data_IF_373416500453
#
_entry.id   IF_373416500453
#
_cell.length_a   1.000
_cell.length_b   1.000
_cell.length_c   1.000
_cell.angle_alpha   90.00
_cell.angle_beta   90.00
_cell.angle_gamma   90.00
#
_symmetry.space_group_name_H-M   'P 1'
#
loop_
_entity.id
_entity.type
_entity.pdbx_description
1 polymer ?
2 non-polymer ?
3 non-polymer ?
4 non-polymer ?
5 water ?
#
# COMPACT_ATOMS: atom_id res chain seq x y z
N UNK A 23 -7.58 -19.89 0.94
CA UNK A 23 -8.47 -20.29 2.07
C UNK A 23 -8.67 -19.14 3.07
N UNK A 24 -7.87 -18.08 2.92
CA UNK A 24 -7.96 -16.90 3.78
C UNK A 24 -8.31 -15.66 2.95
N UNK A 25 -9.35 -14.93 3.35
CA UNK A 25 -9.73 -13.70 2.64
C UNK A 25 -8.62 -12.68 2.84
N UNK A 26 -8.08 -12.15 1.74
CA UNK A 26 -7.02 -11.18 1.82
C UNK A 26 -7.44 -9.83 1.26
N UNK A 27 -7.52 -8.82 2.13
CA UNK A 27 -7.92 -7.49 1.71
C UNK A 27 -6.79 -6.49 1.79
N UNK A 28 -6.63 -5.71 0.73
CA UNK A 28 -5.58 -4.71 0.69
C UNK A 28 -6.10 -3.32 1.04
N UNK A 29 -5.34 -2.61 1.88
CA UNK A 29 -5.72 -1.25 2.27
C UNK A 29 -4.89 -0.32 1.40
N UNK A 30 -5.54 0.51 0.59
CA UNK A 30 -4.82 1.43 -0.28
C UNK A 30 -5.11 2.90 0.09
N UNK A 31 -4.15 3.76 -0.17
CA UNK A 31 -4.33 5.16 0.14
C UNK A 31 -3.06 5.98 0.00
N UNK A 32 -3.22 7.29 -0.13
CA UNK A 32 -2.10 8.22 -0.27
C UNK A 32 -1.23 8.28 0.99
N UNK A 33 -0.05 8.84 0.83
CA UNK A 33 0.88 8.99 1.93
C UNK A 33 0.18 9.73 3.07
N UNK A 34 0.25 9.17 4.27
CA UNK A 34 -0.36 9.75 5.45
C UNK A 34 -1.88 9.95 5.37
N UNK A 35 -2.56 9.15 4.56
CA UNK A 35 -4.01 9.28 4.45
C UNK A 35 -4.67 8.69 5.70
N UNK A 36 -3.99 7.78 6.38
CA UNK A 36 -4.54 7.22 7.60
C UNK A 36 -4.57 5.72 7.68
N UNK A 37 -3.79 5.07 6.83
CA UNK A 37 -3.72 3.61 6.80
C UNK A 37 -3.34 2.94 8.14
N UNK A 38 -2.18 3.29 8.71
CA UNK A 38 -1.76 2.70 9.97
C UNK A 38 -2.79 2.95 11.05
N UNK A 39 -3.44 4.11 11.02
CA UNK A 39 -4.46 4.44 12.02
C UNK A 39 -5.66 3.52 11.89
N UNK A 40 -6.02 3.23 10.64
CA UNK A 40 -7.15 2.36 10.31
C UNK A 40 -6.78 0.92 10.67
N UNK A 41 -5.52 0.57 10.43
CA UNK A 41 -5.03 -0.77 10.74
C UNK A 41 -5.11 -1.10 12.24
N UNK A 42 -4.86 -0.10 13.08
CA UNK A 42 -4.89 -0.30 14.53
C UNK A 42 -6.25 -0.52 15.17
N UNK A 43 -7.31 -0.21 14.44
CA UNK A 43 -8.64 -0.41 14.98
C UNK A 43 -9.24 -1.67 14.38
N UNK A 44 -8.45 -2.35 13.55
CA UNK A 44 -8.91 -3.57 12.90
C UNK A 44 -8.89 -4.85 13.75
N UNK A 45 -7.74 -5.15 14.34
CA UNK A 45 -7.63 -6.36 15.14
C UNK A 45 -8.64 -6.43 16.26
N UNK A 46 -8.91 -5.29 16.89
CA UNK A 46 -9.86 -5.30 17.99
C UNK A 46 -11.31 -5.52 17.57
N UNK A 47 -11.56 -5.50 16.26
CA UNK A 47 -12.93 -5.70 15.77
C UNK A 47 -13.24 -7.18 15.54
N UNK A 48 -12.21 -8.02 15.56
CA UNK A 48 -12.41 -9.44 15.37
C UNK A 48 -11.10 -10.21 15.51
N UNK A 49 -11.13 -11.23 16.36
CA UNK A 49 -9.94 -12.04 16.60
C UNK A 49 -9.53 -12.79 15.34
N UNK A 50 -10.43 -12.83 14.35
CA UNK A 50 -10.15 -13.52 13.09
C UNK A 50 -9.35 -12.70 12.07
N UNK A 51 -9.04 -11.46 12.42
CA UNK A 51 -8.32 -10.63 11.48
C UNK A 51 -6.84 -10.49 11.73
N UNK A 52 -6.10 -10.39 10.63
CA UNK A 52 -4.67 -10.24 10.70
C UNK A 52 -4.25 -9.04 9.87
N UNK A 53 -3.16 -8.41 10.27
CA UNK A 53 -2.66 -7.22 9.57
C UNK A 53 -1.17 -7.30 9.25
N UNK A 54 -0.83 -7.09 7.98
CA UNK A 54 0.59 -7.09 7.58
C UNK A 54 0.95 -5.65 7.33
N UNK A 55 1.67 -5.02 8.26
CA UNK A 55 2.03 -3.61 8.05
C UNK A 55 3.13 -3.41 7.02
N UNK A 56 3.08 -2.23 6.42
CA UNK A 56 4.06 -1.83 5.45
C UNK A 56 5.39 -1.72 6.19
N UNK A 57 6.42 -2.43 5.72
CA UNK A 57 7.75 -2.42 6.35
C UNK A 57 8.47 -1.07 6.23
N UNK A 58 7.78 0.01 6.58
CA UNK A 58 8.37 1.35 6.48
C UNK A 58 9.63 1.57 7.35
N UNK A 59 9.59 1.15 8.61
CA UNK A 59 10.75 1.34 9.49
C UNK A 59 11.98 0.57 8.99
N UNK A 60 11.72 -0.58 8.36
CA UNK A 60 12.77 -1.43 7.84
C UNK A 60 13.43 -0.85 6.57
N UNK A 61 12.80 0.17 5.99
CA UNK A 61 13.37 0.79 4.81
C UNK A 61 14.22 1.97 5.30
N UNK A 62 14.01 2.32 6.56
CA UNK A 62 14.71 3.44 7.17
C UNK A 62 16.01 3.08 7.89
N UNK A 63 16.20 1.79 8.13
CA UNK A 63 17.43 1.34 8.75
C UNK A 63 17.72 0.01 8.14
N UNK A 64 18.12 0.05 6.88
CA UNK A 64 18.44 -1.14 6.10
C UNK A 64 19.44 -2.06 6.80
N UNK A 65 18.92 -3.20 7.26
CA UNK A 65 19.71 -4.21 7.96
C UNK A 65 19.30 -5.54 7.32
N UNK A 66 20.17 -6.54 7.42
CA UNK A 66 19.89 -7.87 6.86
C UNK A 66 18.90 -8.62 7.75
N UNK A 67 18.10 -9.50 7.15
CA UNK A 67 17.08 -10.26 7.88
C UNK A 67 17.52 -10.68 9.29
N UNK A 80 22.55 0.02 13.50
CA UNK A 80 22.03 1.09 12.67
C UNK A 80 22.73 1.29 11.31
N UNK A 81 21.97 1.14 10.24
CA UNK A 81 22.51 1.28 8.89
C UNK A 81 21.85 2.34 8.00
N UNK A 82 21.85 2.08 6.68
CA UNK A 82 21.30 3.02 5.72
C UNK A 82 19.80 3.23 5.72
N UNK A 83 19.39 4.40 5.22
CA UNK A 83 17.98 4.78 5.15
C UNK A 83 17.58 5.04 3.68
N UNK A 84 17.39 3.96 2.92
CA UNK A 84 17.07 4.04 1.52
C UNK A 84 15.80 4.88 1.20
N UNK A 85 14.85 4.91 2.12
CA UNK A 85 13.64 5.71 1.92
C UNK A 85 14.02 7.18 1.77
N UNK A 86 14.94 7.62 2.63
CA UNK A 86 15.39 9.00 2.59
C UNK A 86 16.32 9.26 1.41
N UNK A 87 17.13 8.27 1.07
CA UNK A 87 18.05 8.39 -0.04
C UNK A 87 17.24 8.66 -1.32
N UNK A 88 16.14 7.93 -1.46
CA UNK A 88 15.27 8.05 -2.60
C UNK A 88 14.54 9.40 -2.60
N UNK A 89 13.98 9.81 -1.47
CA UNK A 89 13.31 11.10 -1.39
C UNK A 89 14.27 12.26 -1.63
N UNK A 90 15.57 12.05 -1.43
CA UNK A 90 16.54 13.12 -1.62
C UNK A 90 17.24 13.12 -2.97
N UNK A 91 17.14 12.03 -3.71
CA UNK A 91 17.74 11.96 -5.03
C UNK A 91 17.08 10.80 -5.77
N UNK A 92 15.78 10.92 -6.05
CA UNK A 92 14.95 9.94 -6.75
C UNK A 92 15.47 9.34 -8.04
N UNK A 93 16.14 10.13 -8.88
CA UNK A 93 16.66 9.59 -10.14
C UNK A 93 17.86 8.70 -9.91
N UNK A 94 18.37 8.71 -8.69
CA UNK A 94 19.51 7.87 -8.34
C UNK A 94 19.04 6.62 -7.61
N UNK A 95 18.13 6.81 -6.67
CA UNK A 95 17.61 5.74 -5.82
C UNK A 95 16.19 5.22 -5.98
N UNK A 96 15.45 5.63 -7.01
CA UNK A 96 14.10 5.12 -7.17
C UNK A 96 14.07 3.63 -7.49
N UNK A 97 14.90 3.19 -8.43
CA UNK A 97 14.93 1.78 -8.78
C UNK A 97 15.27 0.93 -7.55
N UNK A 98 16.39 1.24 -6.91
CA UNK A 98 16.83 0.51 -5.73
C UNK A 98 15.69 0.44 -4.73
N UNK A 99 15.13 1.60 -4.41
CA UNK A 99 14.05 1.62 -3.45
C UNK A 99 12.88 0.76 -3.92
N UNK A 100 12.47 0.92 -5.17
CA UNK A 100 11.36 0.13 -5.69
C UNK A 100 11.66 -1.37 -5.66
N UNK A 101 12.92 -1.72 -5.91
CA UNK A 101 13.34 -3.12 -5.92
C UNK A 101 13.26 -3.72 -4.53
N UNK A 102 13.83 -3.01 -3.56
CA UNK A 102 13.86 -3.46 -2.18
C UNK A 102 12.52 -3.31 -1.48
N UNK A 103 11.82 -2.23 -1.76
CA UNK A 103 10.54 -2.00 -1.12
C UNK A 103 9.54 -3.10 -1.46
N UNK A 104 9.45 -3.47 -2.73
CA UNK A 104 8.49 -4.49 -3.12
C UNK A 104 8.83 -5.90 -2.61
N UNK A 105 10.07 -6.34 -2.82
CA UNK A 105 10.50 -7.66 -2.35
C UNK A 105 10.18 -7.75 -0.87
N UNK A 106 10.49 -6.66 -0.17
CA UNK A 106 10.26 -6.55 1.25
C UNK A 106 8.81 -6.79 1.65
N UNK A 107 7.89 -6.11 0.97
CA UNK A 107 6.47 -6.23 1.26
C UNK A 107 5.96 -7.64 0.97
N UNK A 108 6.49 -8.27 -0.07
CA UNK A 108 6.07 -9.61 -0.42
C UNK A 108 6.45 -10.60 0.65
N UNK A 109 7.69 -10.49 1.14
CA UNK A 109 8.15 -11.38 2.19
C UNK A 109 7.27 -11.21 3.41
N UNK A 110 7.00 -9.97 3.79
CA UNK A 110 6.15 -9.72 4.95
C UNK A 110 4.76 -10.34 4.79
N UNK A 111 4.15 -10.13 3.62
CA UNK A 111 2.83 -10.67 3.36
C UNK A 111 2.86 -12.19 3.24
N UNK A 112 3.94 -12.73 2.69
CA UNK A 112 4.02 -14.17 2.59
C UNK A 112 4.22 -14.80 3.95
N UNK A 113 5.02 -14.16 4.79
CA UNK A 113 5.28 -14.73 6.12
C UNK A 113 3.99 -14.87 6.88
N UNK A 114 3.15 -13.84 6.80
CA UNK A 114 1.88 -13.84 7.51
C UNK A 114 0.91 -14.88 6.97
N UNK A 115 1.26 -15.48 5.83
CA UNK A 115 0.42 -16.53 5.27
C UNK A 115 0.98 -17.86 5.75
N UNK A 116 1.46 -17.87 6.97
CA UNK A 116 2.03 -19.07 7.56
C UNK A 116 2.03 -18.90 9.06
N UNK A 117 1.08 -18.10 9.56
CA UNK A 117 0.99 -17.87 10.99
C UNK A 117 -0.25 -18.52 11.60
N UNK A 118 -0.62 -18.01 12.77
CA UNK A 118 -1.78 -18.50 13.52
C UNK A 118 -3.08 -18.40 12.71
N UNK A 119 -3.05 -17.58 11.67
CA UNK A 119 -4.21 -17.35 10.82
C UNK A 119 -4.73 -18.64 10.18
N UNK A 120 -3.82 -19.55 9.83
CA UNK A 120 -4.18 -20.81 9.21
C UNK A 120 -5.13 -21.62 10.12
N UNK A 121 -4.95 -21.45 11.44
CA UNK A 121 -5.77 -22.14 12.44
C UNK A 121 -7.08 -21.40 12.74
N UNK A 122 -7.28 -20.23 12.13
CA UNK A 122 -8.47 -19.43 12.36
C UNK A 122 -9.75 -19.95 11.70
N UNK A 123 -10.89 -19.40 12.13
CA UNK A 123 -12.22 -19.77 11.62
C UNK A 123 -12.60 -18.98 10.37
N UNK A 124 -12.75 -17.67 10.52
CA UNK A 124 -13.10 -16.79 9.41
C UNK A 124 -11.93 -15.83 9.20
N UNK A 125 -10.73 -16.36 8.95
CA UNK A 125 -9.49 -15.61 8.73
C UNK A 125 -9.54 -14.59 7.61
N UNK A 126 -9.33 -13.34 7.97
CA UNK A 126 -9.32 -12.26 7.00
C UNK A 126 -7.97 -11.57 7.19
N UNK A 127 -7.17 -11.59 6.12
CA UNK A 127 -5.84 -11.02 6.16
C UNK A 127 -5.76 -9.64 5.50
N UNK A 128 -5.34 -8.63 6.27
CA UNK A 128 -5.21 -7.28 5.72
C UNK A 128 -3.79 -6.95 5.29
N UNK A 129 -3.66 -6.27 4.15
CA UNK A 129 -2.37 -5.87 3.61
C UNK A 129 -2.30 -4.36 3.60
N UNK A 130 -1.22 -3.79 4.12
CA UNK A 130 -1.06 -2.34 4.10
C UNK A 130 -0.36 -2.07 2.77
N UNK A 131 -1.16 -1.70 1.77
CA UNK A 131 -0.71 -1.46 0.40
C UNK A 131 -0.37 -2.81 -0.24
N UNK A 132 -0.18 -2.81 -1.54
CA UNK A 132 0.10 -4.04 -2.26
C UNK A 132 1.18 -3.90 -3.32
N UNK A 133 1.58 -5.02 -3.91
CA UNK A 133 2.58 -5.00 -4.97
C UNK A 133 2.05 -4.17 -6.12
N UNK A 134 0.74 -3.97 -6.17
CA UNK A 134 0.15 -3.18 -7.22
C UNK A 134 0.42 -1.70 -6.99
N UNK A 135 0.23 -1.24 -5.75
CA UNK A 135 0.49 0.17 -5.42
C UNK A 135 1.93 0.45 -5.77
N UNK A 136 2.82 -0.43 -5.31
CA UNK A 136 4.24 -0.28 -5.56
C UNK A 136 4.54 0.00 -7.02
N UNK A 137 3.97 -0.83 -7.88
CA UNK A 137 4.20 -0.70 -9.31
C UNK A 137 3.34 0.30 -10.06
N UNK A 138 2.02 0.17 -9.97
CA UNK A 138 1.15 1.06 -10.71
C UNK A 138 0.89 2.42 -10.09
N UNK A 139 1.42 2.66 -8.90
CA UNK A 139 1.26 3.96 -8.29
C UNK A 139 2.59 4.66 -8.10
N UNK A 140 3.42 4.14 -7.22
CA UNK A 140 4.70 4.76 -6.96
C UNK A 140 5.75 4.61 -8.06
N UNK A 141 6.08 3.37 -8.38
CA UNK A 141 7.10 3.12 -9.40
C UNK A 141 6.68 3.76 -10.72
N UNK A 142 5.43 3.52 -11.09
CA UNK A 142 4.87 4.05 -12.31
C UNK A 142 5.12 5.56 -12.34
N UNK A 143 4.74 6.24 -11.27
CA UNK A 143 4.90 7.69 -11.15
C UNK A 143 6.33 8.21 -11.13
N UNK A 144 7.23 7.51 -10.46
CA UNK A 144 8.61 7.94 -10.40
C UNK A 144 9.20 7.87 -11.81
N UNK A 145 8.75 6.89 -12.58
CA UNK A 145 9.23 6.70 -13.93
C UNK A 145 8.68 7.78 -14.88
N UNK A 146 7.44 8.21 -14.63
CA UNK A 146 6.83 9.22 -15.47
C UNK A 146 7.44 10.57 -15.13
N UNK A 147 8.17 10.59 -14.01
CA UNK A 147 8.83 11.80 -13.53
C UNK A 147 10.31 11.78 -13.92
N UNK A 148 10.66 10.92 -14.86
CA UNK A 148 12.02 10.77 -15.33
C UNK A 148 12.99 10.37 -14.20
N UNK A 149 12.46 9.77 -13.15
CA UNK A 149 13.31 9.35 -12.04
C UNK A 149 13.88 7.94 -12.23
N UNK A 150 13.42 7.28 -13.28
CA UNK A 150 13.91 5.97 -13.65
C UNK A 150 13.94 6.00 -15.16
N UNK A 151 15.09 5.69 -15.76
CA UNK A 151 15.19 5.66 -17.22
C UNK A 151 14.51 4.40 -17.76
N UNK A 152 14.46 4.27 -19.09
CA UNK A 152 13.83 3.10 -19.70
C UNK A 152 14.40 1.82 -19.14
N UNK A 153 15.74 1.75 -19.12
CA UNK A 153 16.45 0.59 -18.61
C UNK A 153 15.99 0.20 -17.21
N UNK A 154 16.02 1.14 -16.28
CA UNK A 154 15.57 0.87 -14.92
C UNK A 154 14.10 0.42 -14.95
N UNK A 155 13.27 1.17 -15.65
CA UNK A 155 11.86 0.86 -15.76
C UNK A 155 11.57 -0.52 -16.39
N UNK A 156 12.36 -0.90 -17.37
CA UNK A 156 12.17 -2.20 -18.00
C UNK A 156 12.58 -3.29 -17.02
N UNK A 157 13.74 -3.13 -16.39
CA UNK A 157 14.19 -4.14 -15.42
C UNK A 157 13.21 -4.30 -14.27
N UNK A 158 12.68 -3.19 -13.77
CA UNK A 158 11.73 -3.27 -12.67
C UNK A 158 10.46 -4.04 -13.00
N UNK A 159 9.86 -3.79 -14.15
CA UNK A 159 8.64 -4.50 -14.51
C UNK A 159 8.90 -5.98 -14.75
N UNK A 160 10.04 -6.29 -15.33
CA UNK A 160 10.43 -7.66 -15.63
C UNK A 160 10.57 -8.44 -14.33
N UNK A 161 11.08 -7.76 -13.31
CA UNK A 161 11.27 -8.35 -12.00
C UNK A 161 9.90 -8.48 -11.35
N UNK A 162 9.16 -7.40 -11.37
CA UNK A 162 7.85 -7.37 -10.77
C UNK A 162 6.92 -8.44 -11.31
N UNK A 163 6.96 -8.66 -12.62
CA UNK A 163 6.12 -9.67 -13.26
C UNK A 163 6.53 -11.03 -12.75
N UNK A 164 7.81 -11.33 -12.93
CA UNK A 164 8.38 -12.59 -12.51
C UNK A 164 8.14 -12.88 -11.03
N UNK A 165 8.05 -11.84 -10.22
CA UNK A 165 7.79 -12.03 -8.79
C UNK A 165 6.40 -12.61 -8.65
N UNK A 166 5.40 -11.93 -9.20
CA UNK A 166 4.03 -12.42 -9.13
C UNK A 166 3.95 -13.80 -9.76
N UNK A 167 4.62 -13.96 -10.89
CA UNK A 167 4.65 -15.23 -11.60
C UNK A 167 4.93 -16.35 -10.60
N UNK A 168 5.83 -16.07 -9.66
CA UNK A 168 6.19 -17.04 -8.65
C UNK A 168 5.17 -17.01 -7.53
N UNK A 169 5.59 -16.45 -6.40
CA UNK A 169 4.78 -16.32 -5.20
C UNK A 169 3.70 -15.26 -5.38
N UNK A 170 2.89 -15.42 -6.42
CA UNK A 170 1.84 -14.46 -6.68
C UNK A 170 0.45 -14.98 -6.41
N UNK A 171 0.10 -16.08 -7.09
CA UNK A 171 -1.22 -16.69 -6.95
C UNK A 171 -1.76 -16.74 -5.52
N UNK A 172 -0.88 -16.93 -4.54
CA UNK A 172 -1.30 -16.99 -3.14
C UNK A 172 -1.48 -15.63 -2.47
N UNK A 173 -1.30 -14.56 -3.22
CA UNK A 173 -1.45 -13.24 -2.64
C UNK A 173 -2.59 -12.42 -3.26
N UNK A 174 -3.32 -13.01 -4.19
CA UNK A 174 -4.42 -12.29 -4.82
C UNK A 174 -5.41 -11.73 -3.83
N UNK A 175 -5.90 -10.54 -4.13
CA UNK A 175 -6.83 -9.86 -3.27
C UNK A 175 -8.27 -10.22 -3.55
N UNK A 176 -9.03 -10.32 -2.47
CA UNK A 176 -10.45 -10.63 -2.55
C UNK A 176 -11.19 -9.29 -2.52
N UNK A 177 -10.51 -8.27 -2.02
CA UNK A 177 -11.13 -6.95 -1.94
C UNK A 177 -10.14 -5.85 -1.59
N UNK A 178 -10.52 -4.62 -1.93
CA UNK A 178 -9.68 -3.46 -1.68
C UNK A 178 -10.41 -2.38 -0.89
N UNK A 179 -9.69 -1.76 0.03
CA UNK A 179 -10.27 -0.67 0.81
C UNK A 179 -9.48 0.59 0.50
N UNK A 180 -10.08 1.46 -0.32
CA UNK A 180 -9.45 2.71 -0.70
C UNK A 180 -9.73 3.77 0.37
N UNK A 181 -8.69 4.15 1.11
CA UNK A 181 -8.83 5.18 2.12
C UNK A 181 -8.62 6.47 1.34
N UNK A 182 -9.71 7.18 1.13
CA UNK A 182 -9.67 8.40 0.33
C UNK A 182 -9.62 9.72 1.10
N UNK A 183 -8.59 10.50 0.81
CA UNK A 183 -8.43 11.80 1.43
C UNK A 183 -7.78 12.75 0.42
N UNK A 184 -8.11 14.04 0.47
CA UNK A 184 -7.52 15.01 -0.45
C UNK A 184 -6.01 15.11 -0.25
N UNK A 185 -5.25 15.34 -1.33
CA UNK A 185 -3.80 15.46 -1.19
C UNK A 185 -3.45 16.60 -0.25
N UNK A 186 -4.38 17.52 -0.05
CA UNK A 186 -4.16 18.63 0.86
C UNK A 186 -4.28 18.14 2.32
N UNK A 187 -5.18 17.19 2.56
CA UNK A 187 -5.37 16.62 3.88
C UNK A 187 -4.15 15.76 4.17
N UNK A 188 -3.67 15.09 3.14
CA UNK A 188 -2.51 14.24 3.27
C UNK A 188 -1.28 15.05 3.66
N UNK A 189 -1.00 16.14 2.94
CA UNK A 189 0.15 16.99 3.23
C UNK A 189 0.19 17.49 4.68
N UNK A 190 -0.98 17.65 5.28
CA UNK A 190 -1.09 18.12 6.67
C UNK A 190 -0.90 16.97 7.66
N UNK A 191 -1.47 15.81 7.36
CA UNK A 191 -1.31 14.65 8.23
C UNK A 191 0.14 14.20 8.27
N UNK A 192 0.87 14.51 7.20
CA UNK A 192 2.28 14.17 7.11
C UNK A 192 2.95 14.99 8.17
N UNK A 193 2.61 16.27 8.18
CA UNK A 193 3.17 17.17 9.16
C UNK A 193 2.87 16.71 10.59
N UNK A 194 1.68 16.14 10.82
CA UNK A 194 1.30 15.65 12.15
C UNK A 194 2.09 14.43 12.60
N UNK A 195 2.27 13.49 11.68
CA UNK A 195 2.99 12.25 11.95
C UNK A 195 4.44 12.51 12.36
N UNK A 196 5.06 13.50 11.71
CA UNK A 196 6.43 13.85 12.05
C UNK A 196 7.59 13.04 11.47
N UNK A 197 7.31 12.10 10.58
CA UNK A 197 8.39 11.32 9.99
C UNK A 197 9.24 12.32 9.20
N UNK A 198 10.52 12.36 9.51
CA UNK A 198 11.47 13.29 8.89
C UNK A 198 11.65 13.28 7.39
N UNK A 199 11.77 12.08 6.82
CA UNK A 199 11.96 11.95 5.37
C UNK A 199 10.77 12.54 4.63
N UNK A 200 9.58 12.40 5.20
CA UNK A 200 8.38 12.89 4.55
C UNK A 200 8.12 14.39 4.71
N UNK A 201 8.82 15.04 5.63
CA UNK A 201 8.61 16.46 5.86
C UNK A 201 8.96 17.35 4.68
N UNK A 202 9.77 16.83 3.77
CA UNK A 202 10.14 17.61 2.61
C UNK A 202 9.26 17.32 1.42
N UNK A 203 8.26 16.45 1.61
CA UNK A 203 7.36 16.06 0.52
C UNK A 203 6.44 17.21 0.11
N UNK A 204 6.47 17.58 -1.18
CA UNK A 204 5.67 18.66 -1.77
C UNK A 204 4.25 18.26 -2.16
N UNK A 205 3.32 19.20 -2.07
CA UNK A 205 1.92 18.95 -2.42
C UNK A 205 1.82 18.31 -3.80
N UNK A 206 2.60 18.84 -4.73
CA UNK A 206 2.64 18.35 -6.10
C UNK A 206 2.85 16.84 -6.23
N UNK A 207 3.67 16.27 -5.36
CA UNK A 207 3.95 14.84 -5.37
C UNK A 207 2.72 14.10 -4.86
N UNK A 208 2.09 14.66 -3.83
CA UNK A 208 0.89 14.08 -3.26
C UNK A 208 -0.28 14.12 -4.25
N UNK A 209 -0.28 15.14 -5.12
CA UNK A 209 -1.34 15.25 -6.12
C UNK A 209 -1.19 14.16 -7.17
N UNK A 210 0.04 13.98 -7.66
CA UNK A 210 0.27 12.97 -8.67
C UNK A 210 -0.16 11.59 -8.16
N UNK A 211 0.17 11.29 -6.91
CA UNK A 211 -0.20 10.00 -6.32
C UNK A 211 -1.71 9.92 -6.17
N UNK A 212 -2.31 11.05 -5.85
CA UNK A 212 -3.77 11.11 -5.67
C UNK A 212 -4.50 10.65 -6.93
N UNK A 213 -4.21 11.33 -8.04
CA UNK A 213 -4.86 11.00 -9.30
C UNK A 213 -4.61 9.57 -9.75
N UNK A 214 -3.49 8.98 -9.35
CA UNK A 214 -3.24 7.61 -9.74
C UNK A 214 -4.10 6.67 -8.92
N UNK A 215 -4.40 7.06 -7.68
CA UNK A 215 -5.27 6.23 -6.85
C UNK A 215 -6.68 6.36 -7.38
N UNK A 216 -7.04 7.58 -7.76
CA UNK A 216 -8.37 7.86 -8.29
C UNK A 216 -8.57 7.08 -9.59
N UNK A 217 -7.53 7.10 -10.42
CA UNK A 217 -7.59 6.40 -11.69
C UNK A 217 -7.73 4.91 -11.53
N UNK A 218 -7.14 4.37 -10.46
CA UNK A 218 -7.17 2.94 -10.25
C UNK A 218 -8.32 2.43 -9.41
N UNK A 219 -8.60 3.12 -8.32
CA UNK A 219 -9.64 2.69 -7.41
C UNK A 219 -10.98 3.42 -7.52
N UNK A 220 -10.99 4.59 -8.13
CA UNK A 220 -12.23 5.33 -8.26
C UNK A 220 -12.82 5.13 -9.64
N UNK A 221 -12.20 5.76 -10.64
CA UNK A 221 -12.65 5.65 -12.03
C UNK A 221 -12.40 4.25 -12.59
N UNK A 222 -11.50 3.52 -11.95
CA UNK A 222 -11.16 2.17 -12.37
C UNK A 222 -10.69 2.10 -13.83
N UNK A 223 -9.96 3.13 -14.23
CA UNK A 223 -9.43 3.23 -15.59
C UNK A 223 -7.94 2.96 -15.70
N UNK A 224 -7.41 2.12 -14.80
CA UNK A 224 -5.99 1.79 -14.81
C UNK A 224 -5.77 0.41 -15.42
N UNK A 225 -4.79 0.30 -16.30
CA UNK A 225 -4.48 -0.97 -16.96
C UNK A 225 -3.34 -1.72 -16.25
N UNK A 226 -3.54 -3.01 -15.99
CA UNK A 226 -2.52 -3.83 -15.33
C UNK A 226 -2.44 -5.21 -15.96
N UNK A 227 -1.32 -5.89 -15.70
CA UNK A 227 -1.08 -7.23 -16.20
C UNK A 227 -1.84 -8.28 -15.40
N UNK A 228 -2.48 -7.85 -14.31
CA UNK A 228 -3.22 -8.78 -13.48
C UNK A 228 -4.71 -8.55 -13.63
N UNK A 229 -5.29 -9.30 -14.56
CA UNK A 229 -6.69 -9.22 -14.90
C UNK A 229 -7.73 -9.28 -13.79
N UNK A 230 -7.54 -10.18 -12.84
CA UNK A 230 -8.52 -10.32 -11.76
C UNK A 230 -8.84 -9.02 -11.03
N UNK A 231 -7.82 -8.17 -10.86
CA UNK A 231 -7.97 -6.88 -10.19
C UNK A 231 -9.15 -6.09 -10.72
N UNK A 232 -9.24 -6.02 -12.04
CA UNK A 232 -10.30 -5.29 -12.71
C UNK A 232 -11.69 -5.63 -12.16
N UNK A 233 -11.90 -6.88 -11.75
CA UNK A 233 -13.20 -7.32 -11.20
C UNK A 233 -13.26 -7.21 -9.67
N UNK A 234 -12.11 -7.34 -9.01
CA UNK A 234 -12.04 -7.25 -7.55
C UNK A 234 -12.87 -6.12 -6.95
N UNK A 235 -13.61 -6.41 -5.86
CA UNK A 235 -14.47 -5.49 -5.13
C UNK A 235 -13.73 -4.34 -4.46
N UNK A 236 -14.35 -3.17 -4.40
CA UNK A 236 -13.69 -2.05 -3.78
C UNK A 236 -14.55 -1.25 -2.83
N UNK A 237 -13.99 -0.96 -1.67
CA UNK A 237 -14.69 -0.16 -0.68
C UNK A 237 -13.99 1.20 -0.58
N UNK A 238 -14.72 2.27 -0.84
CA UNK A 238 -14.14 3.59 -0.75
C UNK A 238 -14.64 4.27 0.49
N UNK A 239 -13.69 4.68 1.34
CA UNK A 239 -13.99 5.37 2.59
C UNK A 239 -13.43 6.78 2.54
N UNK A 240 -14.29 7.77 2.75
CA UNK A 240 -13.83 9.15 2.75
C UNK A 240 -13.29 9.44 4.14
N UNK A 241 -11.97 9.41 4.27
CA UNK A 241 -11.33 9.66 5.55
C UNK A 241 -10.77 11.07 5.68
N UNK A 242 -11.38 12.03 4.99
CA UNK A 242 -10.93 13.42 5.07
C UNK A 242 -11.35 14.02 6.40
N UNK A 243 -12.39 13.45 7.01
CA UNK A 243 -12.89 13.94 8.28
C UNK A 243 -12.19 13.29 9.48
N UNK A 244 -12.35 13.90 10.64
CA UNK A 244 -11.76 13.43 11.91
C UNK A 244 -12.00 11.95 12.15
N UNK A 245 -10.95 11.23 12.53
CA UNK A 245 -11.06 9.78 12.79
C UNK A 245 -11.89 9.57 14.03
N UNK A 246 -11.80 10.53 14.93
CA UNK A 246 -12.53 10.49 16.18
C UNK A 246 -14.02 10.22 15.94
N UNK A 247 -14.59 10.85 14.92
CA UNK A 247 -16.00 10.72 14.60
C UNK A 247 -16.36 9.64 13.59
N UNK A 248 -15.87 9.79 12.36
CA UNK A 248 -16.17 8.82 11.31
C UNK A 248 -15.87 7.37 11.64
N UNK A 249 -15.24 7.11 12.79
CA UNK A 249 -14.89 5.76 13.22
C UNK A 249 -16.04 4.74 13.23
N UNK A 250 -17.09 5.04 13.99
CA UNK A 250 -18.24 4.16 14.10
C UNK A 250 -18.79 3.75 12.72
N UNK A 251 -18.88 4.72 11.81
CA UNK A 251 -19.39 4.48 10.45
C UNK A 251 -18.53 3.44 9.76
N UNK A 252 -17.26 3.80 9.61
CA UNK A 252 -16.28 2.95 8.96
C UNK A 252 -16.38 1.49 9.40
N UNK A 253 -16.37 1.25 10.71
CA UNK A 253 -16.46 -0.11 11.23
C UNK A 253 -17.64 -0.82 10.58
N UNK A 254 -18.78 -0.13 10.52
CA UNK A 254 -19.97 -0.69 9.91
C UNK A 254 -19.73 -1.08 8.45
N UNK A 255 -19.29 -0.11 7.66
CA UNK A 255 -19.03 -0.33 6.24
C UNK A 255 -17.97 -1.39 5.96
N UNK A 256 -17.09 -1.63 6.92
CA UNK A 256 -16.03 -2.64 6.78
C UNK A 256 -16.61 -4.02 7.01
N UNK A 257 -17.28 -4.19 8.14
CA UNK A 257 -17.90 -5.47 8.44
C UNK A 257 -18.87 -5.77 7.28
N UNK A 258 -19.64 -4.75 6.90
CA UNK A 258 -20.58 -4.85 5.80
C UNK A 258 -19.88 -5.41 4.55
N UNK A 259 -19.02 -4.59 3.96
CA UNK A 259 -18.26 -4.94 2.77
C UNK A 259 -17.64 -6.33 2.88
N UNK A 260 -17.12 -6.67 4.05
CA UNK A 260 -16.49 -7.97 4.26
C UNK A 260 -17.45 -9.15 4.13
N UNK A 261 -18.68 -8.95 4.60
CA UNK A 261 -19.69 -10.01 4.51
C UNK A 261 -20.01 -10.31 3.05
N UNK A 262 -20.01 -9.27 2.22
CA UNK A 262 -20.31 -9.40 0.79
C UNK A 262 -19.16 -9.97 -0.01
N UNK A 263 -18.21 -10.60 0.67
CA UNK A 263 -17.05 -11.18 0.00
C UNK A 263 -16.96 -12.69 0.20
X LIG B 1 2.04 3.43 6.73
X LIG C 1 -0.57 6.25 6.79
X LIG C 1 -1.29 5.15 7.42
X LIG C 1 -0.84 6.32 5.21
X LIG C 1 1.01 6.09 6.96
X LIG C 1 -0.82 7.64 9.06
X LIG C 1 -1.84 6.72 9.67
X LIG C 1 0.67 7.20 9.50
X LIG C 1 -0.94 7.65 7.43
X LIG C 1 -1.11 9.16 9.48
X LIG C 1 -1.10 9.19 10.87
X LIG C 1 -1.27 10.59 11.38
X LIG C 1 -2.39 11.27 10.78
X LIG C 1 -1.44 10.45 12.87
X LIG C 1 -0.51 11.22 13.64
X LIG C 1 -2.93 10.81 13.14
X LIG C 1 -2.99 11.80 14.18
X LIG C 1 -3.42 11.44 11.79
X LIG C 1 -4.68 10.90 11.26
X LIG C 1 -4.84 9.77 10.48
X LIG C 1 -6.09 9.61 10.17
X LIG C 1 -6.82 10.61 10.71
X LIG C 1 -8.19 10.98 10.71
X LIG C 1 -9.13 10.21 10.03
X LIG C 1 -8.57 12.09 11.38
X LIG C 1 -7.70 12.85 12.04
X LIG C 1 -6.40 12.55 12.07
X LIG C 1 -5.92 11.45 11.42
X LIG D 1 3.98 4.90 3.83
X LIG D 1 5.15 5.34 4.51
X LIG D 1 6.23 5.75 3.52
X LIG D 1 6.39 4.68 2.56
X LIG D 1 5.85 7.00 2.71
X LIG D 1 6.97 7.88 2.64
X LIG D 1 5.55 6.46 1.31
X LIG D 1 4.22 6.09 1.15
X LIG D 1 6.55 5.30 1.28
X LIG D 1 6.30 4.31 0.20
X LIG D 1 5.60 3.18 0.35
X LIG D 1 5.66 2.47 -0.77
X LIG D 1 6.40 3.14 -1.64
X LIG D 1 6.80 4.32 -1.03
X LIG D 1 7.55 5.20 -1.70
X LIG D 1 7.92 4.96 -2.96
X LIG D 1 8.86 6.13 -3.82
X LIG D 1 7.55 3.83 -3.58
X LIG D 1 6.81 2.90 -2.95
X LIG D 1 6.47 1.78 -3.57
#
# INVERSE_FOLDING_TARGET
GSHMATPPKRSCPSFSASSEGTRIKKISIEGNIAAGKSTFVNILKQLCEDWEVVPEPVARWCNVQSTQDEFEELTMSQKNGGNVLQMMYEKPERWSFTFQTYACLSRIRAQLASLNGKLKDAEKPVLFFERSVYSDRYIFASNLYESECMNETEWTIYQDWHDWMNNQFGQSLELDGIIYLQATPETCLHRIYLRGRNEEQGIPLEYLEKLHYKHESWLLHRTLKTNFDYLQEVPILTLDVNEDFKDKYESLVEKVKEFLSTL
MG MG
ADP PB O1B O2B O3B PA O1A O2A O3A O5' C5' C4' O4' C3' O3' C2' O2' C1' N9 C8 N7 C5 C6 N6 N1 C2 N3 C4
CFB O5' C5' C4' O4' C3' O3' C2' F C1' N9 C8 N7 C5 C4 N3 C2 CL N1 C6 N6
#
